data_IF_805179060389
#
_entry.id   IF_805179060389
#
_cell.length_a   1.000
_cell.length_b   1.000
_cell.length_c   1.000
_cell.angle_alpha   90.00
_cell.angle_beta   90.00
_cell.angle_gamma   90.00
#
_symmetry.space_group_name_H-M   'P 1'
#
loop_
_entity.id
_entity.type
_entity.pdbx_description
1 polymer ?
#
# COMPACT_ATOMS: atom_id res chain seq x y z
N UNK A 1 22.38 4.04 -10.11
CA UNK A 1 21.63 2.02 -9.63
C UNK A 1 20.57 2.70 -8.24
N UNK A 2 21.17 3.72 -7.66
CA UNK A 2 20.33 4.42 -6.35
C UNK A 2 19.47 5.25 -6.75
N UNK A 3 19.33 6.46 -7.85
CA UNK A 3 18.01 7.05 -8.33
C UNK A 3 17.72 5.94 -8.65
N UNK A 4 17.24 4.97 -9.81
CA UNK A 4 17.12 4.52 -10.29
C UNK A 4 15.60 3.37 -9.46
N UNK A 5 16.06 2.82 -7.77
CA UNK A 5 15.21 2.28 -7.36
C UNK A 5 14.43 3.26 -6.34
N UNK A 6 14.84 4.14 -6.48
CA UNK A 6 14.19 5.44 -5.84
C UNK A 6 12.88 5.99 -6.64
N UNK A 7 13.30 5.64 -7.45
CA UNK A 7 11.92 6.42 -8.72
C UNK A 7 11.11 5.05 -9.01
N UNK A 8 11.53 3.63 -9.18
CA UNK A 8 10.95 2.12 -8.84
C UNK A 8 9.88 1.98 -7.84
N UNK A 9 10.32 2.98 -6.26
CA UNK A 9 9.55 2.81 -5.18
C UNK A 9 8.83 4.04 -4.98
N UNK A 10 8.86 5.40 -5.32
CA UNK A 10 8.09 6.61 -5.59
C UNK A 10 7.33 6.35 -6.94
N UNK A 11 7.21 5.36 -8.11
CA UNK A 11 6.33 4.93 -8.62
C UNK A 11 5.47 3.96 -8.30
N UNK A 12 5.72 2.86 -7.22
CA UNK A 12 5.10 1.89 -6.93
C UNK A 12 4.29 2.61 -5.76
N UNK A 13 4.74 3.86 -5.13
CA UNK A 13 3.55 4.51 -3.39
C UNK A 13 2.82 5.27 -4.45
N UNK A 14 2.66 5.62 -5.39
CA UNK A 14 1.92 6.54 -6.43
C UNK A 14 0.89 6.06 -6.98
N UNK A 15 1.01 4.46 -7.67
CA UNK A 15 0.00 3.59 -7.82
C UNK A 15 -0.56 3.27 -6.76
N UNK A 16 -0.17 2.68 -5.47
CA UNK A 16 -0.74 2.42 -4.50
C UNK A 16 -2.09 3.08 -3.87
N UNK A 17 -1.43 4.66 -4.08
CA UNK A 17 -2.40 5.78 -3.61
C UNK A 17 -3.62 5.86 -4.29
N UNK A 18 -3.35 5.95 -5.79
CA UNK A 18 -4.11 5.52 -6.78
C UNK A 18 -5.14 4.79 -6.91
N UNK A 19 -4.60 3.32 -6.40
CA UNK A 19 -5.71 2.53 -6.03
C UNK A 19 -6.13 2.91 -4.97
N UNK A 20 -6.02 3.34 -3.96
CA UNK A 20 -6.95 3.65 -2.91
C UNK A 20 -7.38 4.64 -2.78
N UNK A 21 -7.32 5.65 -3.27
CA UNK A 21 -7.63 7.28 -3.45
C UNK A 21 -8.86 7.27 -4.53
N UNK A 22 -8.80 6.16 -5.88
CA UNK A 22 -9.67 5.97 -6.76
C UNK A 22 -10.25 4.93 -6.60
N UNK A 23 -10.68 4.30 -5.26
CA UNK A 23 -10.84 3.13 -4.88
C UNK A 23 -10.76 2.03 -6.11
N UNK A 24 -10.11 1.46 -6.72
CA UNK A 24 -9.45 0.89 -8.20
C UNK A 24 -8.45 -0.19 -7.72
N UNK A 25 -9.03 -1.44 -6.29
CA UNK A 25 -8.29 -2.64 -6.50
C UNK A 25 -7.29 -3.32 -7.39
N UNK A 26 -7.96 -3.10 -8.74
CA UNK A 26 -7.55 -3.84 -9.75
C UNK A 26 -6.17 -3.37 -10.16
N UNK A 27 -5.80 -2.20 -9.73
CA UNK A 27 -4.12 -1.52 -9.50
C UNK A 27 -3.51 -1.79 -8.83
N UNK A 28 -3.93 -2.90 -7.70
CA UNK A 28 -2.87 -3.53 -6.74
C UNK A 28 -2.23 -5.08 -7.64
N UNK A 29 -2.91 -5.83 -8.29
CA UNK A 29 -2.50 -6.64 -9.32
C UNK A 29 -1.43 -6.53 -10.35
N UNK A 30 -1.28 -5.14 -10.41
CA UNK A 30 -0.34 -4.58 -11.60
C UNK A 30 1.26 -4.03 -10.62
N UNK A 31 0.98 -3.78 -9.59
CA UNK A 31 1.87 -3.64 -8.50
C UNK A 31 2.88 -4.69 -7.71
N UNK A 32 1.72 -6.22 -7.87
CA UNK A 32 2.55 -6.96 -7.15
C UNK A 32 2.92 -7.99 -8.10
N UNK A 33 3.89 -8.32 -7.30
CA UNK A 33 4.93 -10.16 -8.05
C UNK A 33 4.15 -10.85 -7.81
N UNK A 34 4.09 -12.36 -8.69
CA UNK A 34 2.92 -13.53 -8.87
C UNK A 34 2.99 -13.94 -7.57
N UNK A 35 4.24 -13.72 -6.42
CA UNK A 35 4.76 -14.80 -5.47
C UNK A 35 4.65 -13.03 -4.43
N UNK A 36 3.70 -12.38 -4.36
CA UNK A 36 3.86 -11.06 -3.01
C UNK A 36 3.41 -12.22 -1.67
N UNK A 37 4.07 -11.89 -0.76
CA UNK A 37 3.75 -11.54 0.68
C UNK A 37 2.93 -10.12 1.20
N UNK A 38 1.76 -10.17 1.21
CA UNK A 38 1.16 -8.82 1.61
C UNK A 38 0.53 -8.89 2.97
N UNK A 39 1.33 -8.25 4.40
CA UNK A 39 0.86 -8.12 5.18
C UNK A 39 0.55 -7.10 5.57
N UNK A 40 -1.23 -7.39 6.25
CA UNK A 40 -1.52 -5.82 6.48
C UNK A 40 -1.29 -5.44 7.92
N UNK A 41 -1.12 -6.40 8.63
CA UNK A 41 -0.30 -5.86 9.77
C UNK A 41 0.85 -7.15 10.12
N UNK A 42 1.91 -6.89 11.33
CA UNK A 42 3.05 -7.39 11.53
C UNK A 42 3.00 -8.96 12.35
N UNK A 43 1.80 -9.21 12.40
CA UNK A 43 1.28 -10.19 13.28
C UNK A 43 0.02 -11.12 12.49
N UNK A 44 -0.24 -10.68 11.08
CA UNK A 44 -1.27 -10.93 10.19
C UNK A 44 -0.34 -12.20 9.60
N UNK A 45 -1.48 -13.12 9.40
CA UNK A 45 -0.98 -13.88 8.12
C UNK A 45 -0.74 -13.44 6.65
N UNK A 46 0.02 -13.33 5.87
CA UNK A 46 0.14 -12.73 4.61
C UNK A 46 -1.22 -13.57 3.72
N UNK A 47 -1.48 -12.56 2.58
CA UNK A 47 -1.57 -12.85 1.18
C UNK A 47 -1.08 -12.59 0.79
N UNK A 48 -1.41 -13.97 -0.41
CA UNK A 48 0.13 -14.40 -0.98
C UNK A 48 -0.65 -14.59 -2.40
N UNK A 49 0.28 -13.47 -3.49
CA UNK A 49 -0.16 -13.81 -4.50
C UNK A 49 -0.88 -12.49 -4.80
N UNK A 50 -1.29 -11.58 -6.07
CA UNK A 50 -1.88 -10.89 -6.37
C UNK A 50 -3.51 -10.68 -6.55
N UNK A 51 -4.01 -12.05 -6.60
CA UNK A 51 -5.57 -12.11 -6.51
C UNK A 51 -5.74 -11.97 -5.23
N UNK A 52 -4.76 -12.60 -4.07
CA UNK A 52 -5.42 -12.29 -2.87
C UNK A 52 -5.84 -11.19 -2.33
N UNK A 53 -4.30 -10.07 -2.97
CA UNK A 53 -4.36 -8.68 -2.36
C UNK A 53 -5.55 -7.90 -2.83
N UNK A 54 -5.78 -8.22 -4.51
CA UNK A 54 -6.96 -7.35 -4.95
C UNK A 54 -8.15 -7.72 -4.04
N UNK A 55 -8.66 -9.22 -4.10
CA UNK A 55 -9.52 -9.73 -2.92
C UNK A 55 -9.64 -9.04 -1.66
N UNK A 56 -8.35 -8.70 -1.13
CA UNK A 56 -8.83 -8.00 0.37
C UNK A 56 -8.96 -6.76 -0.05
N UNK A 57 -8.51 -5.61 -0.69
CA UNK A 57 -8.70 -4.53 -1.19
C UNK A 57 -10.33 -4.45 -1.93
N UNK A 58 -10.57 -5.25 -2.77
CA UNK A 58 -12.50 -5.15 -2.92
C UNK A 58 -12.95 -5.36 -1.87
N UNK A 59 -12.74 -5.99 -0.79
CA UNK A 59 -13.73 -6.32 0.16
C UNK A 59 -14.01 -4.94 1.50
N UNK A 60 -12.27 -4.35 1.20
CA UNK A 60 -12.49 -3.07 2.37
C UNK A 60 -13.22 -1.63 1.43
N UNK A 61 -11.69 -1.36 1.11
CA UNK A 61 -11.97 0.21 0.33
C UNK A 61 -13.11 0.65 -0.44
N UNK A 62 -13.37 -0.16 -1.32
CA UNK A 62 -14.85 0.65 -2.63
C UNK A 62 -16.07 1.00 -1.18
N UNK A 63 -16.39 -0.01 -0.45
CA UNK A 63 -17.52 -0.07 0.28
C UNK A 63 -17.56 0.29 1.67
N UNK A 64 -16.36 0.36 2.32
CA UNK A 64 -16.18 1.22 3.78
C UNK A 64 -15.72 2.41 3.76
N UNK A 65 -14.76 2.87 2.65
CA UNK A 65 -14.18 4.48 2.76
C UNK A 65 -14.73 5.41 1.81
N UNK A 66 -15.08 6.68 2.39
CA UNK A 66 -15.17 7.38 0.99
C UNK A 66 -14.26 8.80 1.52
N UNK A 67 -14.00 9.86 0.35
CA UNK A 67 -13.30 10.84 0.47
C UNK A 67 -11.80 10.89 1.05
N UNK A 68 -11.00 9.95 0.22
CA UNK A 68 -9.93 9.34 0.69
C UNK A 68 -8.77 10.05 0.10
N UNK A 69 -7.82 10.61 1.14
CA UNK A 69 -7.16 11.52 0.63
C UNK A 69 -5.49 10.71 1.02
N UNK A 70 -4.59 10.09 0.71
CA UNK A 70 -3.20 9.46 0.79
C UNK A 70 -2.25 10.54 0.50
N UNK A 71 -1.57 10.53 1.61
CA UNK A 71 0.43 11.24 1.28
C UNK A 71 1.17 10.15 1.78
N UNK A 72 2.39 10.92 1.27
CA UNK A 72 3.48 9.51 1.48
C UNK A 72 4.90 10.43 1.30
N UNK A 73 6.08 10.05 2.14
CA UNK A 73 7.26 10.39 2.43
C UNK A 73 8.07 9.70 2.79
N UNK A 74 8.87 9.22 1.20
CA UNK A 74 10.25 8.47 1.23
C UNK A 74 11.30 8.54 2.52
N UNK A 75 11.36 7.58 3.43
CA UNK A 75 12.13 7.94 4.86
C UNK A 75 13.98 7.07 4.03
N UNK A 76 13.58 6.58 3.05
CA UNK A 76 15.02 5.10 3.17
C UNK A 76 14.63 4.40 1.75
N UNK A 77 15.72 4.45 0.84
CA UNK A 77 15.54 3.18 -0.35
C UNK A 77 16.88 2.21 0.03
N UNK A 78 16.98 1.03 -0.67
CA UNK A 78 18.15 0.45 -0.35
C UNK A 78 17.87 -0.65 -1.60
N UNK A 79 18.64 -1.17 -2.18
CA UNK A 79 18.83 -2.06 -3.09
C UNK A 79 17.57 -3.07 -3.25
N UNK A 80 16.90 -3.61 -2.37
CA UNK A 80 16.20 -4.66 -2.09
C UNK A 80 14.82 -3.84 -1.39
N UNK A 81 14.51 -2.95 -0.96
CA UNK A 81 13.18 -2.73 0.13
C UNK A 81 13.56 -0.99 0.25
N UNK A 82 12.30 -0.17 0.49
CA UNK A 82 11.75 0.94 0.31
C UNK A 82 11.20 0.80 1.93
N UNK A 83 11.23 2.09 2.60
CA UNK A 83 10.75 2.10 3.57
C UNK A 83 10.01 3.76 3.57
N UNK A 84 8.62 4.11 3.65
CA UNK A 84 7.83 4.78 3.81
C UNK A 84 7.20 5.51 4.53
N UNK A 85 6.99 6.49 5.41
CA UNK A 85 6.19 7.30 5.98
C UNK A 85 4.94 7.69 4.89
N UNK A 86 3.67 7.37 5.46
CA UNK A 86 2.75 7.61 4.99
C UNK A 86 1.49 8.16 5.82
N UNK A 87 0.25 8.60 5.02
CA UNK A 87 -0.96 9.67 6.23
C UNK A 87 -1.92 9.25 5.46
N UNK A 88 -2.80 8.95 5.61
CA UNK A 88 -3.75 9.01 4.98
C UNK A 88 -5.49 9.29 5.95
N UNK A 89 -6.25 9.87 5.37
CA UNK A 89 -7.60 10.44 5.91
C UNK A 89 -9.11 9.71 4.64
N UNK A 90 -9.89 9.38 5.33
CA UNK A 90 -11.06 9.22 5.02
C UNK A 90 -12.01 9.27 6.13
N UNK A 91 -13.17 9.72 5.39
CA UNK A 91 -14.79 9.19 5.90
C UNK A 91 -15.25 7.90 5.99
N UNK A 92 -15.24 7.12 6.62
CA UNK A 92 -15.90 5.71 6.84
C UNK A 92 -17.42 5.81 6.60
N UNK A 93 -17.64 4.59 5.47
CA UNK A 93 -19.13 4.79 5.23
C UNK A 93 -20.37 4.75 6.39
N UNK A 94 -19.78 3.58 7.40
CA UNK A 94 -20.68 2.85 8.17
C UNK A 94 -21.39 3.57 9.31
N UNK A 95 -20.87 4.94 9.44
CA UNK A 95 -21.17 5.83 10.70
C UNK A 95 -20.70 7.00 10.66
N UNK A 96 -20.21 7.67 9.21
CA UNK A 96 -19.87 9.02 8.82
C UNK A 96 -18.76 9.51 9.80
N UNK A 97 -17.74 8.83 10.36
CA UNK A 97 -16.55 9.33 10.97
C UNK A 97 -15.56 9.26 10.18
N UNK A 98 -14.66 10.57 10.36
CA UNK A 98 -13.25 10.92 10.07
C UNK A 98 -12.55 10.14 11.03
N UNK A 99 -11.67 9.13 9.99
CA UNK A 99 -10.48 8.24 9.87
C UNK A 99 -9.24 8.95 10.03
N UNK A 100 -8.10 8.97 10.68
CA UNK A 100 -6.78 9.54 10.59
C UNK A 100 -5.89 8.53 11.04
N UNK A 101 -5.45 7.81 9.19
CA UNK A 101 -4.46 6.48 9.64
C UNK A 101 -2.51 7.32 9.41
N UNK A 102 -1.92 6.81 10.60
CA UNK A 102 -0.54 7.83 10.41
C UNK A 102 0.48 6.25 10.71
N UNK A 103 1.47 6.00 9.58
CA UNK A 103 2.36 4.84 9.55
C UNK A 103 3.52 4.51 8.62
N UNK A 104 3.99 3.59 8.56
CA UNK A 104 5.07 3.44 8.18
C UNK A 104 4.86 2.16 7.08
N UNK A 105 5.48 2.23 5.98
CA UNK A 105 5.35 1.19 4.88
C UNK A 105 6.81 0.34 4.88
N UNK A 106 6.89 -0.58 5.03
CA UNK A 106 8.44 -1.62 4.51
C UNK A 106 7.87 -2.18 3.09
N UNK A 107 8.49 -1.98 2.32
CA UNK A 107 8.13 -2.86 0.69
C UNK A 107 9.48 -2.92 0.09
N UNK A 108 9.93 -4.35 -0.05
CA UNK A 108 10.97 -5.19 -0.73
C UNK A 108 10.03 -4.73 -2.56
N UNK A 109 10.87 -4.46 -3.50
CA UNK A 109 10.64 -4.83 -4.69
C UNK A 109 11.38 -5.31 -5.75
N UNK A 110 10.94 -6.20 -6.42
CA UNK A 110 12.15 -6.86 -7.28
C UNK A 110 12.91 -5.86 -8.73
N UNK A 111 13.25 -6.57 -9.32
CA UNK A 111 14.15 -5.54 -10.75
C UNK A 111 13.09 -5.00 -11.59
N UNK A 112 12.03 -5.54 -11.36
CA UNK A 112 10.92 -4.47 -12.36
C UNK A 112 10.10 -3.89 -11.88
N UNK A 113 10.41 -3.64 -10.47
CA UNK A 113 9.62 -2.65 -9.31
C UNK A 113 8.21 -3.22 -9.18
N UNK A 114 7.91 -4.44 -8.92
CA UNK A 114 6.96 -5.24 -8.41
C UNK A 114 7.01 -5.24 -7.01
N UNK A 115 6.07 -5.71 -6.30
CA UNK A 115 6.37 -5.81 -5.00
C UNK A 115 6.30 -7.17 -4.81
N UNK A 116 7.28 -7.27 -3.67
CA UNK A 116 7.25 -9.00 -3.41
C UNK A 116 7.32 -9.54 -2.21
N UNK A 117 7.41 -8.46 -0.79
CA UNK A 117 6.42 -8.21 0.43
C UNK A 117 6.42 -6.89 0.67
N UNK A 118 5.55 -6.74 1.51
CA UNK A 118 4.58 -5.56 1.85
C UNK A 118 4.56 -5.97 3.77
N UNK A 119 4.89 -4.98 4.14
CA UNK A 119 4.63 -4.43 6.13
C UNK A 119 3.82 -3.35 5.57
N UNK A 120 2.99 -2.86 6.73
CA UNK A 120 2.44 -2.05 7.17
C UNK A 120 2.77 -1.54 9.02
N UNK A 121 2.49 -0.75 9.47
CA UNK A 121 2.28 -0.40 10.54
C UNK A 121 1.70 0.90 10.88
N UNK A 122 0.38 0.86 11.89
CA UNK A 122 0.07 2.61 11.69
C UNK A 122 -0.99 2.48 12.93
N UNK A 123 -0.99 3.88 13.50
CA UNK A 123 -2.13 4.18 14.14
C UNK A 123 -3.39 4.58 14.09
N UNK A 124 -4.42 4.34 14.52
CA UNK A 124 -5.98 4.82 14.05
C UNK A 124 -6.01 6.47 14.85
N UNK A 125 -6.46 7.07 14.78
CA UNK A 125 -7.24 8.48 15.01
C UNK A 125 -8.45 8.37 14.98
#
# INVERSE_FOLDING_TARGET
MKFTRLTQFDNWLQQLGIAWVDKKPEIMAKICAPNVKYFETPFGKPYIGPEAVVKLWQNDVPNSQKDIKFNYEILSVTMTMGIAHWLAEYTRIKDNQKVILDGIFQVALNRQGLCTEFHMWWVVK
#
